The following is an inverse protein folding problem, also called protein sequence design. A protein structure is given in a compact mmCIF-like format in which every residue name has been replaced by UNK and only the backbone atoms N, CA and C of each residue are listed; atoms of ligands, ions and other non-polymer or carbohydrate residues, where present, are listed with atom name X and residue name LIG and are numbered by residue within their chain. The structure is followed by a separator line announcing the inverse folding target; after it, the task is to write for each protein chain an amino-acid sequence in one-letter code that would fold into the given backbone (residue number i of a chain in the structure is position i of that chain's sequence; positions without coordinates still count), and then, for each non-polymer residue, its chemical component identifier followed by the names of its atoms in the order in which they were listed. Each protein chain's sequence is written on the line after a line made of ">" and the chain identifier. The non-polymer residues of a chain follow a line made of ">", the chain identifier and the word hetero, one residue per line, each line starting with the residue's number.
data_IF_181101355889
#
_entry.id   IF_181101355889
#
_cell.length_a   1.000
_cell.length_b   1.000
_cell.length_c   1.000
_cell.angle_alpha   90.00
_cell.angle_beta   90.00
_cell.angle_gamma   90.00
#
_symmetry.space_group_name_H-M   'P 1'
#
loop_
_entity.id
_entity.type
_entity.pdbx_description
1 polymer ?
#
# COMPACT_ATOMS: atom_id res chain seq x y z
N UNK A 1 -16.15 -0.44 -20.40
CA UNK A 1 -16.97 -1.76 -19.23
C UNK A 1 -15.98 -1.59 -18.48
N UNK A 2 -16.30 -1.98 -16.99
CA UNK A 2 -15.71 -2.30 -15.41
C UNK A 2 -15.07 -3.88 -15.30
N UNK A 3 -14.16 -3.62 -14.95
CA UNK A 3 -13.70 -5.22 -14.99
C UNK A 3 -14.34 -6.19 -13.53
N UNK A 4 -14.77 -7.22 -13.61
CA UNK A 4 -15.61 -7.87 -12.89
C UNK A 4 -15.07 -8.34 -11.15
N UNK A 5 -15.18 -8.73 -10.35
CA UNK A 5 -14.82 -8.47 -9.12
C UNK A 5 -13.59 -9.98 -8.88
N UNK A 6 -14.18 -11.01 -10.08
CA UNK A 6 -13.88 -12.61 -9.83
C UNK A 6 -11.90 -11.88 -11.02
N UNK A 7 -11.82 -10.51 -11.48
CA UNK A 7 -10.52 -10.47 -11.74
C UNK A 7 -9.53 -9.98 -10.78
N UNK A 8 -8.40 -10.79 -11.08
CA UNK A 8 -7.25 -10.45 -9.87
C UNK A 8 -6.63 -9.28 -10.71
N UNK A 9 -6.79 -7.84 -10.14
CA UNK A 9 -6.16 -6.42 -10.59
C UNK A 9 -4.84 -6.57 -9.70
N UNK A 10 -3.80 -6.45 -10.18
CA UNK A 10 -2.54 -5.55 -9.74
C UNK A 10 -2.54 -4.57 -10.09
N UNK A 11 -2.35 -3.20 -9.57
CA UNK A 11 -2.40 -2.27 -9.51
C UNK A 11 -0.62 -1.30 -9.58
N UNK A 12 0.24 -0.93 -10.52
CA UNK A 12 1.26 -0.46 -10.45
C UNK A 12 1.39 1.18 -9.95
N UNK A 13 0.09 1.78 -9.84
CA UNK A 13 -0.29 3.11 -9.70
C UNK A 13 -0.60 3.41 -8.69
N UNK A 14 -1.16 4.85 -7.89
CA UNK A 14 -0.74 4.59 -6.56
C UNK A 14 -1.86 5.17 -6.31
N UNK A 15 -3.35 4.65 -7.14
CA UNK A 15 -4.51 5.31 -6.88
C UNK A 15 -5.37 5.05 -5.61
N UNK A 16 -4.70 3.29 -5.48
CA UNK A 16 -5.02 2.69 -3.93
C UNK A 16 -4.52 2.18 -2.74
N UNK A 17 -2.98 3.23 -3.02
CA UNK A 17 -2.13 2.65 -1.85
C UNK A 17 -2.53 3.47 -0.87
N UNK A 18 -2.87 5.15 -0.17
CA UNK A 18 -2.92 5.52 0.92
C UNK A 18 -4.24 5.34 1.15
N UNK A 19 -4.53 5.23 2.67
CA UNK A 19 -5.35 4.93 3.26
C UNK A 19 -6.47 6.37 3.88
N UNK A 20 -5.78 7.40 3.92
CA UNK A 20 -6.17 8.97 4.00
C UNK A 20 -6.34 9.64 2.79
N UNK A 21 -7.65 9.60 2.97
CA UNK A 21 -8.16 10.61 1.45
C UNK A 21 -7.76 12.06 1.68
N UNK A 22 -7.53 12.38 2.72
CA UNK A 22 -6.54 13.77 2.74
C UNK A 22 -5.80 13.45 2.30
N UNK A 23 -4.58 12.94 2.42
CA UNK A 23 -3.50 12.90 2.02
C UNK A 23 -2.80 12.20 0.60
N UNK A 24 -4.30 11.67 0.25
CA UNK A 24 -4.50 11.67 -1.32
C UNK A 24 -4.86 12.53 -1.91
N UNK A 25 -5.89 13.69 -1.50
CA UNK A 25 -6.22 14.50 -2.00
C UNK A 25 -5.03 15.69 -2.17
N UNK A 26 -4.30 16.10 -0.91
CA UNK A 26 -3.10 16.78 -0.64
C UNK A 26 -1.90 16.60 -1.87
N UNK A 27 -1.47 15.21 -1.99
CA UNK A 27 -0.58 14.79 -3.25
C UNK A 27 -0.71 14.57 -4.08
N UNK A 28 -2.02 14.40 -4.51
CA UNK A 28 -2.85 13.61 -5.89
C UNK A 28 -3.57 14.52 -6.42
N UNK A 29 -4.27 15.90 -5.66
CA UNK A 29 -5.13 16.78 -6.19
C UNK A 29 -6.72 16.42 -6.88
N UNK A 30 -6.63 14.92 -6.35
CA UNK A 30 -8.15 14.25 -7.61
C UNK A 30 -8.96 13.80 -5.91
N UNK A 31 -9.88 13.12 -5.93
CA UNK A 31 -10.92 12.41 -5.05
C UNK A 31 -10.16 10.97 -5.19
N UNK A 32 -10.00 10.96 -3.50
CA UNK A 32 -9.34 9.18 -3.02
C UNK A 32 -10.68 8.07 -4.13
N UNK A 33 -9.64 7.14 -4.93
CA UNK A 33 -10.38 6.13 -5.01
C UNK A 33 -10.51 5.05 -4.55
N UNK A 34 -10.38 5.31 -3.13
CA UNK A 34 -10.14 4.43 -1.93
C UNK A 34 -8.77 2.99 -1.94
N UNK A 35 -8.80 2.04 -1.07
CA UNK A 35 -7.77 1.57 -0.92
C UNK A 35 -8.13 0.00 -0.96
N UNK A 36 -6.49 -0.55 -1.73
CA UNK A 36 -6.17 -1.84 -1.67
C UNK A 36 -5.48 -2.64 -0.66
N UNK A 37 -5.48 -3.91 -0.98
CA UNK A 37 -4.45 -4.52 -0.22
C UNK A 37 -2.80 -4.14 -0.76
N UNK A 38 -2.35 -3.53 0.31
CA UNK A 38 -0.99 -3.09 0.13
C UNK A 38 0.27 -3.94 -0.54
N UNK A 39 0.80 -3.86 -1.65
CA UNK A 39 1.81 -5.21 -1.85
C UNK A 39 2.63 -5.48 -1.46
N UNK A 40 3.10 -5.39 -0.45
CA UNK A 40 4.33 -5.66 0.36
C UNK A 40 4.42 -6.78 1.54
N UNK A 41 4.51 -7.63 1.16
CA UNK A 41 4.06 -9.25 1.98
C UNK A 41 4.75 -9.36 3.42
N UNK A 42 5.72 -8.39 3.45
CA UNK A 42 6.89 -8.47 4.75
C UNK A 42 6.85 -7.86 5.30
N UNK A 43 6.21 -6.79 5.13
CA UNK A 43 5.49 -5.89 6.22
C UNK A 43 4.67 -6.53 7.40
N UNK A 44 4.41 -6.48 8.37
CA UNK A 44 3.66 -7.31 9.54
C UNK A 44 2.24 -7.54 9.28
N UNK A 45 1.23 -8.42 8.94
CA UNK A 45 -0.17 -8.77 8.12
C UNK A 45 0.46 -8.76 6.86
N UNK A 46 1.02 -8.08 6.31
CA UNK A 46 0.65 -7.88 4.63
C UNK A 46 0.81 -9.03 3.68
N UNK A 47 1.41 -10.16 4.24
CA UNK A 47 1.19 -11.14 3.55
C UNK A 47 -0.35 -12.11 3.60
N UNK A 48 -1.02 -11.96 5.21
CA UNK A 48 -1.83 -12.26 5.30
C UNK A 48 -3.23 -11.35 4.74
N UNK A 49 -3.03 -10.18 4.70
CA UNK A 49 -4.49 -9.35 3.51
C UNK A 49 -4.15 -9.42 1.95
N UNK A 50 -2.93 -10.21 1.77
CA UNK A 50 -2.65 -10.78 0.31
C UNK A 50 -3.14 -12.10 -0.09
N UNK A 51 -3.43 -12.91 0.74
CA UNK A 51 -3.75 -14.42 0.60
C UNK A 51 -5.10 -14.30 0.23
N UNK A 52 -5.16 -14.97 -0.99
CA UNK A 52 -7.43 -14.80 -1.73
C UNK A 52 -7.58 -13.24 -2.18
N UNK A 53 -6.94 -12.42 -1.95
CA UNK A 53 -7.17 -11.01 -2.81
C UNK A 53 -7.06 -11.11 -4.14
N UNK A 54 -8.34 -10.40 -4.26
CA UNK A 54 -8.24 -10.02 -6.07
C UNK A 54 -7.63 -8.42 -6.73
N UNK A 55 -7.63 -8.08 -5.41
CA UNK A 55 -7.25 -6.43 -6.04
C UNK A 55 -5.66 -6.21 -4.86
N UNK A 56 -4.86 -5.15 -5.59
CA UNK A 56 -3.47 -5.76 -5.04
C UNK A 56 -2.94 -3.85 -5.19
N UNK A 57 -2.73 -3.16 -4.79
CA UNK A 57 -1.90 -1.95 -5.16
C UNK A 57 -0.56 -2.18 -4.63
N UNK A 58 0.00 -2.09 -5.70
CA UNK A 58 1.42 -2.35 -5.70
C UNK A 58 2.41 -0.93 -4.99
N UNK A 59 3.36 -1.75 -4.04
CA UNK A 59 4.12 -0.56 -3.65
C UNK A 59 5.12 0.56 -4.55
N UNK A 60 5.31 2.02 -3.86
CA UNK A 60 6.48 2.47 -4.75
C UNK A 60 7.48 2.05 -4.67
N UNK A 61 8.38 2.00 -5.37
CA UNK A 61 10.10 1.65 -5.57
C UNK A 61 10.64 2.20 -4.18
N UNK A 62 10.73 3.75 -3.88
CA UNK A 62 11.00 4.16 -2.99
C UNK A 62 10.55 3.79 -1.75
N UNK A 63 8.86 3.28 -1.29
CA UNK A 63 8.48 3.07 -0.03
C UNK A 63 8.99 1.64 0.10
N UNK A 64 9.31 0.76 -0.62
CA UNK A 64 9.59 -0.37 -1.11
C UNK A 64 10.76 -0.49 0.27
N UNK A 65 11.83 -0.04 -0.47
CA UNK A 65 13.11 0.32 0.05
C UNK A 65 13.11 0.79 0.99
N UNK A 66 12.68 1.87 1.47
CA UNK A 66 12.70 2.61 3.05
C UNK A 66 11.81 1.86 3.79
N UNK A 67 10.67 0.85 3.26
CA UNK A 67 10.25 0.53 4.20
C UNK A 67 10.70 -1.12 4.32
N UNK A 68 11.07 -2.07 4.14
CA UNK A 68 12.21 -2.96 4.41
C UNK A 68 13.48 -2.68 5.22
N UNK A 69 14.24 -1.61 4.67
CA UNK A 69 15.07 -1.10 6.07
C UNK A 69 15.06 -0.67 7.19
N UNK A 70 13.91 0.17 7.39
CA UNK A 70 13.77 0.84 8.36
C UNK A 70 12.59 -0.25 9.35
N UNK A 71 11.20 -0.64 8.84
CA UNK A 71 10.45 -0.65 9.42
C UNK A 71 11.09 -1.88 10.77
N UNK A 72 12.10 -2.95 10.42
CA UNK A 72 12.50 -3.28 12.02
C UNK A 72 12.99 -2.42 12.92
N UNK A 73 14.11 -1.21 12.67
CA UNK A 73 14.23 -0.30 14.03
C UNK A 73 13.16 0.06 14.36
N UNK A 74 12.22 0.68 13.74
CA UNK A 74 10.99 0.96 14.70
C UNK A 74 10.17 -0.01 15.20
N UNK A 75 9.63 -1.02 14.95
CA UNK A 75 9.13 -2.60 15.38
C UNK A 75 9.79 -2.40 16.26
N UNK A 76 10.86 -2.68 16.55
CA UNK A 76 12.02 -2.54 17.86
C UNK A 76 12.42 -1.53 18.95
N UNK A 77 11.80 -0.63 18.98
CA UNK A 77 12.39 0.91 19.55
C UNK A 77 13.27 1.30 19.71
N UNK A 78 14.04 0.70 18.13
CA UNK A 78 15.42 1.72 18.03
C UNK A 78 16.08 2.50 17.33
N UNK A 79 14.62 3.14 16.61
CA UNK A 79 14.66 4.67 16.51
C UNK A 79 13.68 4.92 16.48
N UNK A 80 13.52 6.75 16.36
CA UNK A 80 12.13 7.53 16.59
C UNK A 80 12.07 8.31 15.48
N UNK A 81 10.73 8.84 15.28
CA UNK A 81 10.59 9.61 14.38
C UNK A 81 11.25 11.12 15.05
N UNK A 82 11.61 12.07 13.55
CA UNK A 82 12.13 13.22 14.25
C UNK A 82 10.94 13.96 14.67
#
# INVERSE_FOLDING_TARGET
>A
EQLGDEVLVVDMGADFRLQDAGDWEKFYGSPHAGTWPYGLPELPGGRAVLAGSRRIAVPGCYPTAVSLALFPAYAASLAEPE
#
